data_IF_310821645538
#
_entry.id   IF_310821645538
#
_cell.length_a   1.000
_cell.length_b   1.000
_cell.length_c   1.000
_cell.angle_alpha   90.00
_cell.angle_beta   90.00
_cell.angle_gamma   90.00
#
_symmetry.space_group_name_H-M   'P 1'
#
loop_
_entity.id
_entity.type
_entity.pdbx_description
1 polymer ?
#
# COMPACT_ATOMS: atom_id res chain seq x y z
N UNK A 1 10.55 -13.49 -28.78
CA UNK A 1 9.59 -14.08 -27.80
C UNK A 1 9.20 -12.87 -26.47
N UNK A 2 7.64 -12.35 -26.24
CA UNK A 2 7.48 -11.37 -26.15
C UNK A 2 7.52 -10.96 -24.40
N UNK A 3 8.26 -10.21 -23.87
CA UNK A 3 8.36 -9.76 -22.46
C UNK A 3 7.66 -8.89 -22.62
N UNK A 4 6.42 -8.85 -22.32
CA UNK A 4 5.06 -7.57 -22.13
C UNK A 4 4.92 -7.29 -20.49
N UNK A 5 6.11 -7.15 -19.77
CA UNK A 5 5.98 -6.66 -18.53
C UNK A 5 5.68 -5.23 -18.01
N UNK A 6 4.47 -4.73 -18.22
CA UNK A 6 3.96 -3.37 -17.77
C UNK A 6 2.92 -3.73 -16.51
N UNK A 7 3.45 -3.16 -16.06
CA UNK A 7 2.11 -2.79 -14.70
C UNK A 7 3.42 -1.82 -13.89
N UNK A 8 2.66 -0.40 -14.28
CA UNK A 8 3.02 0.52 -13.69
C UNK A 8 2.10 0.91 -12.33
N UNK A 9 2.24 0.25 -11.00
CA UNK A 9 1.70 1.07 -10.44
C UNK A 9 2.49 0.47 -8.43
N UNK A 10 2.82 1.73 -7.69
CA UNK A 10 3.34 1.63 -6.66
C UNK A 10 3.14 3.21 -5.94
N UNK A 11 3.66 3.21 -4.84
CA UNK A 11 3.75 4.53 -4.32
C UNK A 11 4.60 5.28 -4.93
N UNK A 12 4.57 6.76 -5.51
CA UNK A 12 5.47 7.31 -6.43
C UNK A 12 6.77 7.63 -5.72
N UNK A 13 7.99 7.38 -6.48
CA UNK A 13 9.00 7.78 -6.07
C UNK A 13 9.50 8.98 -5.60
N UNK A 14 9.39 9.81 -4.53
CA UNK A 14 9.72 10.85 -4.21
C UNK A 14 10.71 11.45 -5.37
N UNK A 15 10.51 12.94 -6.23
CA UNK A 15 11.28 13.23 -7.34
C UNK A 15 12.29 13.45 -6.52
N UNK A 16 13.66 13.53 -7.08
CA UNK A 16 15.25 13.67 -7.05
C UNK A 16 15.05 14.85 -6.86
N UNK A 17 15.19 15.86 -6.40
CA UNK A 17 14.74 17.27 -6.11
C UNK A 17 16.14 17.52 -6.36
N UNK A 18 16.76 17.87 -7.63
CA UNK A 18 18.10 18.25 -8.30
C UNK A 18 18.61 19.65 -7.25
N UNK A 19 19.47 19.55 -6.44
CA UNK A 19 20.01 20.44 -6.02
C UNK A 19 20.80 21.61 -6.89
N UNK A 20 20.08 22.50 -7.91
CA UNK A 20 20.52 23.47 -8.61
C UNK A 20 20.35 24.48 -7.69
N UNK A 21 21.41 25.22 -7.08
CA UNK A 21 21.56 26.69 -6.70
C UNK A 21 21.63 27.47 -7.94
N UNK A 22 20.72 28.62 -7.63
CA UNK A 22 21.77 29.44 -9.08
C UNK A 22 20.19 30.67 -8.76
N UNK A 23 20.92 31.63 -7.65
CA UNK A 23 20.48 33.43 -7.73
C UNK A 23 19.78 33.55 -8.75
N UNK A 24 18.23 34.56 -7.89
CA UNK A 24 17.51 35.65 -8.17
C UNK A 24 17.25 36.50 -9.33
N UNK A 25 16.14 36.80 -9.62
CA UNK A 25 16.20 38.39 -9.57
C UNK A 25 14.61 38.31 -10.47
N UNK A 26 13.57 39.02 -9.53
CA UNK A 26 12.32 39.93 -9.89
C UNK A 26 12.58 40.32 -11.21
N UNK A 27 10.88 40.26 -11.75
CA UNK A 27 10.21 41.50 -12.30
C UNK A 27 9.12 41.04 -12.59
N UNK A 28 8.08 41.80 -12.39
CA UNK A 28 6.58 42.36 -12.74
C UNK A 28 6.79 43.70 -13.39
N UNK A 29 6.41 43.74 -14.47
CA UNK A 29 4.78 44.84 -14.11
C UNK A 29 3.54 44.52 -14.91
N UNK A 30 2.84 44.61 -14.29
CA UNK A 30 1.34 45.80 -14.64
C UNK A 30 0.46 45.43 -15.82
N UNK A 31 -1.01 44.90 -15.70
CA UNK A 31 -1.79 45.92 -16.02
C UNK A 31 -2.54 46.15 -17.09
N UNK A 32 -3.58 45.83 -17.85
CA UNK A 32 -4.43 46.50 -18.72
C UNK A 32 -5.88 45.93 -18.33
N UNK A 33 -6.60 46.83 -17.80
CA UNK A 33 -8.13 46.90 -17.78
C UNK A 33 -8.78 47.41 -18.93
N UNK A 34 -9.88 46.59 -19.74
CA UNK A 34 -10.81 47.09 -20.17
C UNK A 34 -12.47 46.44 -19.87
N UNK A 35 -13.28 46.72 -19.47
CA UNK A 35 -14.76 46.58 -18.95
C UNK A 35 -15.77 46.69 -19.90
N UNK A 36 -16.55 45.60 -19.97
CA UNK A 36 -17.67 46.05 -20.59
C UNK A 36 -18.63 44.53 -20.66
N UNK A 37 -19.60 44.84 -20.02
CA UNK A 37 -21.35 44.31 -19.51
C UNK A 37 -22.53 44.79 -19.89
N UNK A 38 -23.65 44.70 -19.64
CA UNK A 38 -23.97 43.08 -19.74
C UNK A 38 -25.54 42.69 -20.35
N UNK A 39 -25.73 41.58 -20.95
CA UNK A 39 -27.25 41.10 -21.14
C UNK A 39 -27.69 39.98 -20.80
N UNK A 40 -28.23 39.91 -19.30
CA UNK A 40 -29.55 39.19 -18.86
C UNK A 40 -29.60 37.62 -18.64
N UNK A 41 -29.52 37.09 -18.04
CA UNK A 41 -31.36 36.19 -17.86
C UNK A 41 -30.58 34.89 -17.77
N UNK A 42 -30.39 33.79 -17.31
CA UNK A 42 -31.05 32.67 -17.13
C UNK A 42 -30.98 31.90 -15.84
N UNK A 43 -31.69 32.34 -15.09
CA UNK A 43 -32.22 31.58 -13.96
C UNK A 43 -32.96 30.45 -13.60
N UNK A 44 -32.22 28.68 -13.41
CA UNK A 44 -32.80 27.90 -12.71
C UNK A 44 -31.67 26.96 -12.28
N UNK A 45 -31.77 26.61 -10.88
CA UNK A 45 -32.26 25.54 -9.93
C UNK A 45 -31.00 24.70 -10.08
N UNK A 46 -29.74 24.35 -8.90
CA UNK A 46 -29.21 23.43 -8.88
C UNK A 46 -29.89 22.75 -7.85
N UNK A 47 -30.11 21.52 -7.88
CA UNK A 47 -30.53 20.84 -6.55
C UNK A 47 -29.37 19.79 -5.92
N UNK A 48 -29.06 20.17 -4.97
CA UNK A 48 -27.95 19.66 -4.05
C UNK A 48 -28.19 18.28 -3.75
N UNK A 49 -27.85 17.82 -4.28
CA UNK A 49 -27.50 16.02 -3.63
C UNK A 49 -25.99 15.70 -2.89
N UNK A 50 -26.38 16.02 -1.39
CA UNK A 50 -26.15 14.86 -0.44
C UNK A 50 -26.50 13.96 -0.25
N UNK A 51 -25.29 13.17 -0.52
CA UNK A 51 -25.20 11.48 -0.09
C UNK A 51 -24.17 11.28 0.45
N UNK A 52 -24.55 11.19 1.40
CA UNK A 52 -23.59 10.61 2.83
C UNK A 52 -22.89 9.17 2.01
N UNK A 53 -21.73 8.92 2.58
CA UNK A 53 -21.39 7.83 2.35
C UNK A 53 -21.92 6.70 3.39
N UNK A 54 -21.58 5.47 2.51
CA UNK A 54 -22.19 4.13 3.54
C UNK A 54 -21.47 3.50 4.53
N UNK A 55 -21.81 4.01 5.59
CA UNK A 55 -21.09 3.79 6.98
C UNK A 55 -21.18 1.89 7.11
N UNK A 56 -19.83 1.52 7.27
CA UNK A 56 -18.91 0.30 7.38
C UNK A 56 -19.63 -0.22 8.83
N UNK A 57 -20.16 -1.25 9.13
CA UNK A 57 -20.81 -1.64 10.52
C UNK A 57 -19.18 -1.76 10.89
N UNK A 58 -19.05 -1.41 12.20
CA UNK A 58 -18.23 -1.84 13.26
C UNK A 58 -17.83 -3.53 13.43
N UNK A 59 -17.39 -4.35 13.42
CA UNK A 59 -17.31 -5.52 14.20
C UNK A 59 -15.74 -5.37 14.72
N UNK A 60 -15.71 -5.13 16.24
CA UNK A 60 -14.91 -4.62 16.95
C UNK A 60 -15.08 -6.30 18.13
N UNK A 61 -13.56 -6.81 18.14
CA UNK A 61 -12.83 -7.34 19.15
C UNK A 61 -11.25 -6.93 19.43
N UNK A 62 -11.03 -6.05 19.87
CA UNK A 62 -9.58 -6.00 20.41
C UNK A 62 -9.26 -6.97 21.16
N UNK A 63 -7.22 -7.45 20.72
CA UNK A 63 -6.98 -7.95 21.65
C UNK A 63 -6.77 -7.70 23.10
N UNK A 64 -7.53 -7.88 24.42
CA UNK A 64 -6.97 -7.64 25.71
C UNK A 64 -6.67 -8.77 26.47
N UNK A 65 -5.65 -8.30 27.38
CA UNK A 65 -5.69 -9.38 28.58
C UNK A 65 -6.71 -10.06 29.05
N UNK A 66 -7.39 -11.23 28.85
CA UNK A 66 -8.16 -11.97 30.49
C UNK A 66 -8.20 -11.54 31.35
N UNK A 67 -9.63 -11.74 32.13
CA UNK A 67 -9.52 -11.37 33.75
C UNK A 67 -8.66 -12.40 34.45
N UNK A 68 -7.47 -13.03 33.54
CA UNK A 68 -6.22 -14.45 34.50
C UNK A 68 -4.96 -13.73 33.67
N UNK A 69 -4.79 -12.90 32.83
CA UNK A 69 -4.14 -11.75 32.35
C UNK A 69 -3.37 -12.90 31.22
N UNK A 70 -4.02 -13.68 30.79
CA UNK A 70 -3.81 -14.48 29.40
C UNK A 70 -3.82 -13.73 28.29
N UNK A 71 -2.89 -13.50 27.21
CA UNK A 71 -3.10 -13.07 26.49
C UNK A 71 -4.29 -13.58 25.33
N UNK A 72 -5.12 -12.56 24.87
CA UNK A 72 -6.34 -13.16 23.96
C UNK A 72 -5.22 -13.36 22.68
N UNK A 73 -5.87 -14.23 21.57
CA UNK A 73 -4.58 -14.08 20.47
C UNK A 73 -5.47 -13.04 20.06
N UNK A 74 -4.37 -12.49 18.95
CA UNK A 74 -4.31 -11.15 18.12
C UNK A 74 -5.78 -11.25 17.20
N UNK A 75 -6.29 -9.98 16.82
CA UNK A 75 -7.54 -10.59 16.13
C UNK A 75 -6.80 -10.90 14.77
N UNK A 76 -7.70 -11.87 13.98
CA UNK A 76 -7.43 -12.67 12.86
C UNK A 76 -6.86 -11.29 11.34
N UNK A 77 -6.92 -10.20 11.50
CA UNK A 77 -6.83 -9.43 10.99
C UNK A 77 -5.52 -8.90 10.91
N UNK A 78 -5.01 -9.17 12.32
CA UNK A 78 -3.07 -8.93 12.79
C UNK A 78 -2.96 -10.62 12.35
N UNK A 79 -3.48 -11.31 12.50
CA UNK A 79 -2.93 -12.44 12.10
C UNK A 79 -2.58 -12.79 10.90
N UNK A 80 -3.71 -12.18 9.94
CA UNK A 80 -3.59 -12.23 7.88
C UNK A 80 -2.07 -11.42 7.70
N UNK A 81 -2.27 -10.12 8.42
CA UNK A 81 -0.84 -9.25 7.74
C UNK A 81 0.03 -10.18 8.60
N UNK A 82 0.54 -10.35 9.74
CA UNK A 82 1.87 -11.44 10.28
C UNK A 82 2.10 -12.23 9.30
N UNK A 83 1.04 -13.52 8.67
CA UNK A 83 1.51 -14.16 7.84
C UNK A 83 1.92 -13.55 6.04
N UNK A 84 1.55 -12.11 6.27
CA UNK A 84 1.56 -11.99 4.76
C UNK A 84 3.11 -11.26 4.95
N UNK A 85 3.57 -11.01 6.23
CA UNK A 85 4.80 -10.56 6.28
C UNK A 85 5.76 -11.72 6.27
N UNK A 86 5.51 -12.75 7.12
CA UNK A 86 6.13 -13.86 6.71
C UNK A 86 6.59 -14.52 5.59
N UNK A 87 5.39 -14.63 4.50
CA UNK A 87 5.78 -15.06 3.20
C UNK A 87 6.65 -13.99 2.34
N UNK A 88 6.28 -12.46 2.96
CA UNK A 88 7.10 -11.66 1.90
C UNK A 88 9.03 -12.39 2.69
N UNK A 89 9.02 -12.50 4.30
CA UNK A 89 9.92 -12.56 4.41
C UNK A 89 10.48 -14.23 4.11
N UNK A 90 9.72 -15.17 3.74
CA UNK A 90 10.25 -16.16 3.28
C UNK A 90 10.62 -16.34 1.32
N UNK A 91 10.46 -15.26 0.66
CA UNK A 91 10.97 -15.03 -0.41
C UNK A 91 12.41 -14.28 -0.46
N UNK A 92 12.10 -12.96 0.71
CA UNK A 92 13.53 -12.38 0.78
C UNK A 92 14.78 -13.76 1.25
N UNK A 93 14.79 -14.28 2.32
CA UNK A 93 15.57 -15.56 2.60
C UNK A 93 16.20 -16.37 1.54
N UNK A 94 15.02 -16.48 0.19
CA UNK A 94 15.57 -17.24 -1.22
C UNK A 94 15.89 -16.29 -2.24
N UNK A 95 15.93 -15.12 -2.04
CA UNK A 95 16.67 -14.18 -3.46
C UNK A 95 18.03 -14.68 -3.13
N UNK A 96 19.01 -15.13 -4.36
CA UNK A 96 20.17 -14.93 -4.49
C UNK A 96 20.93 -13.73 -4.59
N UNK A 97 22.19 -13.87 -3.44
CA UNK A 97 23.22 -12.43 -3.79
C UNK A 97 23.11 -11.46 -4.91
N UNK A 98 23.27 -12.26 -6.10
CA UNK A 98 23.25 -12.07 -7.39
C UNK A 98 22.14 -11.36 -8.36
N UNK A 99 20.97 -11.73 -7.42
CA UNK A 99 20.04 -11.65 -8.53
C UNK A 99 18.67 -10.41 -7.64
N UNK A 100 19.48 -9.86 -6.94
CA UNK A 100 18.95 -8.53 -6.40
C UNK A 100 19.02 -7.18 -7.44
N UNK A 101 19.63 -7.50 -8.19
CA UNK A 101 19.60 -6.68 -9.33
C UNK A 101 18.60 -6.88 -10.50
N UNK A 102 17.84 -8.02 -10.58
CA UNK A 102 16.68 -8.62 -11.45
C UNK A 102 15.43 -7.82 -11.59
N UNK A 103 14.75 -7.49 -12.59
CA UNK A 103 13.46 -7.00 -12.98
C UNK A 103 12.02 -7.60 -12.32
N UNK A 104 11.13 -6.77 -11.51
CA UNK A 104 10.43 -7.11 -11.10
C UNK A 104 9.02 -7.06 -12.18
N UNK A 105 7.86 -7.48 -11.61
CA UNK A 105 6.54 -6.89 -11.97
C UNK A 105 6.32 -5.76 -12.50
N UNK A 106 6.26 -5.03 -10.94
CA UNK A 106 6.60 -4.02 -10.88
C UNK A 106 7.37 -2.99 -11.75
N UNK A 107 6.32 -2.08 -12.62
CA UNK A 107 7.46 -1.23 -13.46
C UNK A 107 8.86 -0.50 -13.02
N UNK A 108 9.65 0.08 -13.70
CA UNK A 108 10.52 0.24 -13.49
C UNK A 108 11.15 0.40 -12.36
N UNK A 109 11.40 -0.90 -11.41
CA UNK A 109 11.65 -1.40 -10.54
C UNK A 109 12.66 -3.14 -10.41
N UNK A 110 13.88 -2.92 -9.88
CA UNK A 110 14.38 -4.14 -9.46
C UNK A 110 14.55 -4.99 -7.78
N UNK A 111 14.56 -5.99 -8.02
CA UNK A 111 14.37 -6.55 -6.73
C UNK A 111 14.56 -5.62 -5.59
N UNK A 112 15.88 -5.14 -5.61
CA UNK A 112 16.36 -3.77 -4.47
C UNK A 112 15.63 -2.96 -4.18
N UNK A 113 15.11 -2.61 -5.49
CA UNK A 113 14.05 -1.11 -5.39
C UNK A 113 12.49 -1.38 -5.02
N UNK A 114 12.09 -2.62 -5.27
CA UNK A 114 10.99 -3.56 -4.74
C UNK A 114 11.15 -4.11 -2.67
N UNK A 115 12.28 -4.16 -2.46
CA UNK A 115 12.47 -4.41 -0.96
C UNK A 115 12.29 -2.98 -0.20
N UNK A 116 13.24 -2.03 -0.99
CA UNK A 116 13.23 -0.71 -0.22
C UNK A 116 11.79 -0.31 0.08
N UNK A 117 11.02 -0.24 -1.16
CA UNK A 117 9.91 0.42 -1.19
C UNK A 117 8.59 -0.62 0.16
N UNK A 118 8.46 -1.87 0.16
CA UNK A 118 8.44 -2.47 1.59
C UNK A 118 8.99 -2.27 2.54
N UNK A 119 9.98 -2.23 3.05
CA UNK A 119 10.35 -1.46 4.21
C UNK A 119 10.49 -0.19 4.35
N UNK A 120 10.17 0.87 2.96
CA UNK A 120 9.63 2.01 3.67
C UNK A 120 8.20 2.39 4.07
N UNK A 121 6.89 1.06 3.11
CA UNK A 121 5.81 1.01 3.65
C UNK A 121 5.84 0.77 5.24
N UNK A 122 6.32 -0.77 6.07
CA UNK A 122 6.08 -1.12 6.79
C UNK A 122 6.83 -0.18 7.91
N UNK A 123 7.56 0.65 7.63
CA UNK A 123 8.52 1.53 8.98
C UNK A 123 7.50 2.91 8.80
N UNK A 124 6.36 2.94 7.93
CA UNK A 124 5.66 4.09 7.72
C UNK A 124 4.56 3.58 9.25
N UNK A 125 4.25 1.98 8.65
CA UNK A 125 3.38 1.48 9.51
C UNK A 125 3.70 1.47 11.04
N UNK A 126 4.87 1.17 11.20
CA UNK A 126 5.03 0.97 12.19
C UNK A 126 5.41 2.41 13.16
N UNK A 127 5.95 3.34 12.59
CA UNK A 127 6.11 4.91 12.92
C UNK A 127 4.45 4.91 13.67
N UNK A 128 3.42 4.71 12.76
CA UNK A 128 2.16 5.64 13.09
C UNK A 128 1.62 4.45 14.54
N UNK A 129 2.27 2.97 14.66
CA UNK A 129 1.53 1.97 15.78
C UNK A 129 2.30 3.18 17.02
N UNK A 130 3.56 3.65 16.95
CA UNK A 130 4.13 3.43 17.71
C UNK A 130 4.03 5.13 18.35
N UNK A 131 4.16 6.07 17.70
CA UNK A 131 2.94 7.17 17.96
C UNK A 131 1.84 7.86 17.79
N UNK A 132 0.97 7.20 17.17
CA UNK A 132 -0.53 7.57 16.64
C UNK A 132 -0.16 8.86 15.57
N UNK A 133 1.13 8.99 15.00
CA UNK A 133 0.98 10.20 13.89
C UNK A 133 0.74 9.67 12.63
N UNK A 134 -0.39 9.86 12.02
CA UNK A 134 0.05 9.74 10.72
C UNK A 134 0.50 10.25 9.87
N UNK A 135 1.64 9.55 8.70
CA UNK A 135 2.65 9.84 7.66
C UNK A 135 2.42 8.87 7.17
N UNK A 136 2.80 9.39 5.61
CA UNK A 136 2.73 8.92 4.49
C UNK A 136 4.34 7.86 4.32
N UNK A 137 4.51 6.62 3.72
CA UNK A 137 5.31 5.95 2.97
C UNK A 137 6.34 6.72 2.52
N UNK A 138 7.57 6.22 2.92
CA UNK A 138 8.53 6.57 1.80
C UNK A 138 9.67 5.84 1.04
N UNK A 139 9.80 5.47 0.33
CA UNK A 139 11.01 4.62 -0.19
C UNK A 139 12.12 4.39 0.61
N UNK A 140 12.56 3.63 1.29
CA UNK A 140 13.70 3.38 2.69
C UNK A 140 15.09 3.65 1.37
N UNK A 141 15.82 4.32 2.31
CA UNK A 141 17.31 4.30 1.42
C UNK A 141 17.88 2.53 1.48
N UNK A 142 19.01 2.93 0.73
CA UNK A 142 19.34 1.64 0.64
C UNK A 142 20.20 1.58 1.33
N UNK A 143 20.26 0.38 2.07
CA UNK A 143 21.28 0.10 3.19
C UNK A 143 22.65 -0.85 2.73
N UNK A 144 22.87 -1.13 1.57
CA UNK A 144 23.67 -1.83 0.94
C UNK A 144 23.49 -3.41 1.22
N UNK A 145 23.07 -3.67 2.48
CA UNK A 145 22.48 -4.98 2.56
C UNK A 145 20.79 -5.26 2.53
N UNK A 146 20.36 -5.78 1.36
CA UNK A 146 18.74 -6.10 1.40
C UNK A 146 18.69 -7.08 2.22
N UNK A 147 18.93 -7.81 2.88
CA UNK A 147 18.75 -9.14 4.04
C UNK A 147 18.44 -8.58 5.75
N UNK A 148 19.39 -8.20 5.60
CA UNK A 148 19.77 -7.49 6.79
C UNK A 148 18.83 -6.22 7.13
N UNK A 149 18.17 -5.52 5.81
CA UNK A 149 17.60 -4.30 6.01
C UNK A 149 16.51 -4.88 6.41
N UNK A 150 15.81 -5.98 5.60
CA UNK A 150 14.46 -6.24 5.58
C UNK A 150 14.28 -7.07 7.07
N UNK A 151 15.24 -7.32 7.69
CA UNK A 151 15.46 -8.59 8.93
C UNK A 151 14.84 -7.37 9.88
N UNK A 152 15.39 -6.38 10.03
CA UNK A 152 15.25 -4.90 10.81
C UNK A 152 13.74 -4.29 10.88
N UNK A 153 13.25 -4.22 9.71
CA UNK A 153 12.14 -3.71 9.07
C UNK A 153 10.94 -4.41 9.82
N UNK A 154 11.22 -6.05 9.09
CA UNK A 154 10.21 -7.00 9.51
C UNK A 154 9.81 -6.97 11.50
N UNK A 155 11.39 -6.97 12.09
CA UNK A 155 11.17 -7.26 13.41
C UNK A 155 10.46 -6.23 13.92
N UNK A 156 11.18 -4.27 13.64
CA UNK A 156 10.56 -3.90 13.49
C UNK A 156 9.17 -2.97 13.42
N UNK A 157 8.38 -3.56 12.31
CA UNK A 157 6.66 -3.84 12.18
C UNK A 157 6.15 -4.40 13.57
N UNK A 158 6.76 -5.82 13.52
CA UNK A 158 6.26 -6.73 14.27
C UNK A 158 5.71 -6.81 15.50
N UNK A 159 6.97 -5.82 16.14
CA UNK A 159 6.85 -5.42 17.81
C UNK A 159 6.30 -3.93 17.70
N UNK A 160 6.13 -2.97 16.57
CA UNK A 160 5.25 -2.33 16.90
C UNK A 160 3.64 -2.31 17.15
N UNK A 161 3.17 -3.55 16.56
CA UNK A 161 2.00 -3.49 16.10
C UNK A 161 1.62 -4.64 17.63
N UNK A 162 2.37 -5.33 17.86
CA UNK A 162 2.45 -5.77 19.31
C UNK A 162 2.31 -4.85 20.48
N UNK A 163 2.75 -4.10 20.56
CA UNK A 163 2.52 -2.09 21.53
C UNK A 163 1.10 -1.49 21.47
N UNK A 164 0.67 -1.56 19.81
CA UNK A 164 -0.13 -1.08 19.32
C UNK A 164 -1.48 -0.77 20.36
N UNK A 165 -2.31 0.22 20.07
CA UNK A 165 -3.59 0.50 20.65
C UNK A 165 -4.11 -0.05 18.86
N UNK A 166 -4.97 -0.76 18.89
CA UNK A 166 -5.32 -1.87 17.56
C UNK A 166 -7.14 -0.95 17.79
N UNK A 167 -7.65 -0.16 18.28
CA UNK A 167 -9.03 0.06 18.72
C UNK A 167 -8.65 1.85 18.02
N UNK A 168 -8.03 2.61 17.94
CA UNK A 168 -7.20 4.09 17.87
C UNK A 168 -8.13 3.89 16.46
N UNK A 169 -8.74 4.96 16.38
CA UNK A 169 -9.44 5.67 15.15
C UNK A 169 -9.16 7.15 15.04
N UNK A 170 -8.40 6.73 13.61
CA UNK A 170 -8.26 7.81 13.09
C UNK A 170 -8.38 7.62 11.34
N UNK A 171 -8.09 8.51 11.08
CA UNK A 171 -7.73 8.99 8.97
C UNK A 171 -6.40 8.48 8.76
N UNK A 172 -6.42 7.50 8.75
CA UNK A 172 -5.25 6.62 7.97
C UNK A 172 -5.28 6.92 6.28
N UNK A 173 -4.26 6.36 5.90
CA UNK A 173 -3.96 6.73 4.25
C UNK A 173 -5.37 6.21 3.16
N UNK A 174 -6.21 5.40 3.68
CA UNK A 174 -7.48 5.04 3.02
C UNK A 174 -8.43 6.01 3.77
N UNK A 175 -8.92 6.41 4.92
CA UNK A 175 -9.88 7.36 4.87
C UNK A 175 -10.20 7.22 6.71
N UNK A 176 -10.82 7.32 6.95
CA UNK A 176 -11.20 7.21 8.40
C UNK A 176 -11.70 5.34 8.75
N UNK A 177 -11.03 4.73 10.08
CA UNK A 177 -10.66 3.38 10.45
C UNK A 177 -10.26 3.39 11.87
N UNK A 178 -10.50 2.29 12.07
CA UNK A 178 -9.40 1.93 13.07
C UNK A 178 -8.56 1.36 12.76
N UNK A 179 -7.31 1.69 13.50
CA UNK A 179 -5.79 0.93 13.78
C UNK A 179 -5.77 -0.41 13.14
N UNK A 180 -6.71 -1.06 13.44
CA UNK A 180 -6.45 -2.50 13.44
C UNK A 180 -6.84 -3.05 11.80
N UNK A 181 -8.17 -2.32 11.32
CA UNK A 181 -8.38 -2.23 10.30
C UNK A 181 -7.75 -1.59 9.23
N UNK A 182 -6.67 -0.80 9.93
CA UNK A 182 -5.73 0.12 8.59
C UNK A 182 -4.68 -1.01 8.47
N UNK A 183 -3.82 -1.54 9.48
CA UNK A 183 -3.15 -2.80 9.83
C UNK A 183 -3.43 -3.77 8.59
N UNK A 184 -4.99 -4.17 8.71
CA UNK A 184 -5.70 -5.38 7.50
C UNK A 184 -5.53 -4.69 5.98
N UNK A 185 -5.92 -3.32 5.80
CA UNK A 185 -5.58 -2.59 4.71
C UNK A 185 -4.49 -2.42 3.78
N UNK A 186 -3.22 -2.33 5.43
CA UNK A 186 -2.00 -2.64 4.59
C UNK A 186 -1.58 -3.95 4.30
N UNK A 187 -1.98 -4.94 4.81
CA UNK A 187 -1.48 -6.28 4.39
C UNK A 187 -1.50 -6.50 2.77
N UNK A 188 -2.19 -6.50 2.10
CA UNK A 188 -2.33 -6.28 0.82
C UNK A 188 -0.78 -6.08 -0.16
N UNK A 189 -0.20 -5.16 0.24
CA UNK A 189 1.09 -4.77 -0.22
C UNK A 189 2.27 -5.87 0.04
N UNK A 190 2.33 -6.50 1.26
CA UNK A 190 3.89 -7.68 1.57
C UNK A 190 2.75 -8.73 0.87
N UNK A 191 1.59 -8.60 0.84
CA UNK A 191 1.11 -10.19 -0.03
C UNK A 191 1.35 -10.38 -1.37
N UNK A 192 1.04 -8.78 -2.44
CA UNK A 192 1.48 -8.48 -3.34
C UNK A 192 2.99 -8.94 -3.79
N UNK A 193 3.41 -8.04 -2.77
CA UNK A 193 4.85 -8.07 -3.08
C UNK A 193 5.50 -9.17 -2.73
N UNK A 194 5.19 -10.22 -2.00
CA UNK A 194 5.97 -11.27 -1.88
C UNK A 194 5.91 -12.03 -3.37
N UNK A 195 4.56 -12.01 -4.06
CA UNK A 195 4.49 -12.39 -5.36
C UNK A 195 5.60 -11.85 -6.74
N UNK A 196 5.44 -10.51 -6.88
CA UNK A 196 6.15 -9.66 -7.17
C UNK A 196 7.69 -9.85 -7.11
N UNK A 197 8.57 -10.31 -6.15
CA UNK A 197 9.54 -10.62 -5.59
C UNK A 197 10.32 -11.80 -5.95
N UNK A 198 8.95 -13.06 -5.64
CA UNK A 198 9.37 -14.12 -5.80
C UNK A 198 9.69 -14.37 -7.79
N UNK A 199 8.78 -13.51 -8.59
CA UNK A 199 9.29 -13.42 -9.66
C UNK A 199 10.40 -12.75 -10.69
N UNK A 200 11.08 -11.93 -9.56
CA UNK A 200 12.53 -11.54 -10.41
C UNK A 200 13.56 -12.48 -10.13
N UNK A 201 13.16 -13.38 -9.21
CA UNK A 201 14.05 -14.85 -8.62
C UNK A 201 13.95 -15.81 -9.71
N UNK A 202 12.50 -16.19 -10.50
CA UNK A 202 11.99 -17.40 -10.70
C UNK A 202 11.69 -18.16 -10.23
N UNK A 203 11.36 -18.30 -9.04
CA UNK A 203 10.80 -18.79 -7.07
C UNK A 203 9.58 -19.05 -7.17
N UNK A 204 8.71 -19.53 -7.89
CA UNK A 204 7.59 -19.43 -7.66
C UNK A 204 6.81 -19.77 -6.31
N UNK A 205 6.07 -18.78 -5.58
CA UNK A 205 5.56 -18.73 -4.53
C UNK A 205 3.62 -19.62 -4.39
N UNK A 206 2.97 -20.29 -3.54
CA UNK A 206 2.23 -20.54 -3.74
C UNK A 206 1.18 -19.09 -2.35
N UNK A 207 0.89 -18.58 -2.60
CA UNK A 207 -0.11 -17.72 -2.19
C UNK A 207 -1.07 -18.37 -1.26
N UNK A 208 -1.21 -18.27 -0.23
CA UNK A 208 -2.67 -19.02 0.84
C UNK A 208 -3.65 -18.25 0.20
N UNK A 209 -5.07 -19.25 -0.46
CA UNK A 209 -6.27 -18.95 -0.77
C UNK A 209 -6.93 -18.13 0.99
N UNK A 210 -7.28 -18.35 1.53
CA UNK A 210 -7.38 -17.51 2.40
C UNK A 210 -6.92 -16.11 2.88
N UNK A 211 -5.39 -15.73 2.47
CA UNK A 211 -4.71 -14.55 2.69
C UNK A 211 -5.66 -14.02 1.22
N UNK A 212 -5.37 -14.66 0.40
CA UNK A 212 -5.82 -13.57 -1.06
C UNK A 212 -7.28 -13.18 -1.10
N UNK A 213 -8.22 -14.20 -0.25
CA UNK A 213 -10.15 -14.08 -0.28
C UNK A 213 -9.86 -13.14 0.22
N UNK A 214 -9.46 -13.08 1.61
CA UNK A 214 -9.45 -11.62 2.63
C UNK A 214 -8.97 -10.59 2.39
N UNK A 215 -7.42 -10.57 1.41
CA UNK A 215 -7.40 -9.46 1.14
C UNK A 215 -7.93 -8.62 -0.28
N UNK A 216 -8.29 -9.69 -1.02
CA UNK A 216 -9.00 -9.07 -2.17
C UNK A 216 -10.54 -8.56 -1.82
N UNK A 217 -10.87 -9.02 -0.86
CA UNK A 217 -12.57 -8.32 -0.17
C UNK A 217 -12.39 -6.92 0.22
N UNK A 218 -11.26 -6.96 1.00
CA UNK A 218 -10.58 -5.33 1.24
C UNK A 218 -10.17 -4.40 -0.13
N UNK A 219 -9.13 -4.98 -0.89
CA UNK A 219 -8.77 -4.23 -1.80
C UNK A 219 -10.34 -3.54 -2.87
N UNK A 220 -11.46 -4.58 -2.54
CA UNK A 220 -12.14 -4.18 -3.40
C UNK A 220 -13.37 -3.31 -2.94
N UNK A 221 -13.23 -3.59 -0.94
CA UNK A 221 -14.15 -2.25 -0.85
C UNK A 221 -13.33 -0.69 -0.65
N UNK A 222 -12.26 -1.13 -1.39
CA UNK A 222 -11.84 0.66 -1.56
C UNK A 222 -12.64 0.87 -2.74
N UNK A 223 -12.93 0.17 -3.87
CA UNK A 223 -13.39 0.44 -4.73
C UNK A 223 -12.14 0.63 -6.35
N UNK A 224 -12.53 2.88 -6.48
CA UNK A 224 -11.56 3.15 -7.56
C UNK A 224 -10.35 3.62 -6.76
N UNK A 225 -10.14 3.67 -5.21
CA UNK A 225 -9.12 4.70 -4.41
C UNK A 225 -7.78 3.65 -5.13
N UNK A 226 -7.58 2.82 -4.65
CA UNK A 226 -5.97 2.22 -5.13
C UNK A 226 -5.33 2.41 -6.67
N UNK A 227 -6.67 2.44 -8.01
CA UNK A 227 -6.23 2.45 -9.58
C UNK A 227 -5.99 4.14 -9.44
N UNK A 228 -6.77 5.15 -8.89
CA UNK A 228 -6.75 6.38 -8.81
C UNK A 228 -5.58 7.10 -8.58
N UNK A 229 -5.02 6.26 -7.39
CA UNK A 229 -3.77 6.63 -6.84
C UNK A 229 -2.61 5.71 -7.61
N UNK A 230 -2.65 5.05 -8.43
CA UNK A 230 -1.94 4.10 -9.05
C UNK A 230 -1.32 3.16 -8.11
N UNK A 231 -1.86 2.78 -7.43
CA UNK A 231 -0.91 1.82 -5.99
C UNK A 231 -1.56 0.39 -6.31
N UNK A 232 -1.96 0.22 -7.78
CA UNK A 232 -2.41 -1.23 -8.55
C UNK A 232 -3.13 -0.26 -10.05
N UNK A 233 -2.62 -1.49 -10.93
CA UNK A 233 -2.77 -1.24 -12.58
C UNK A 233 -4.18 -1.91 -12.44
N UNK A 234 -4.55 -1.55 -13.91
CA UNK A 234 -5.70 -2.49 -14.31
C UNK A 234 -6.16 -4.01 -13.81
N UNK A 235 -7.13 -4.41 -13.80
CA UNK A 235 -7.60 -5.81 -14.06
C UNK A 235 -7.03 -6.78 -14.85
N UNK A 236 -6.55 -7.94 -14.81
CA UNK A 236 -6.27 -8.23 -15.69
C UNK A 236 -7.32 -9.59 -16.03
N UNK A 237 -7.48 -10.57 -17.31
CA UNK A 237 -8.90 -10.83 -17.36
C UNK A 237 -8.45 -12.53 -16.55
N UNK A 238 -9.08 -13.08 -15.29
CA UNK A 238 -8.70 -14.06 -14.80
C UNK A 238 -10.32 -15.22 -14.93
N UNK A 239 -10.27 -16.08 -15.00
CA UNK A 239 -11.49 -16.91 -15.33
C UNK A 239 -11.61 -17.15 -13.45
N UNK A 240 -13.30 -17.20 -13.91
CA UNK A 240 -14.02 -17.25 -11.83
C UNK A 240 -14.12 -18.31 -11.19
N UNK A 241 -13.07 -19.64 -12.39
CA UNK A 241 -12.99 -21.23 -11.89
C UNK A 241 -11.26 -21.45 -11.88
N UNK A 242 -10.20 -20.18 -11.48
CA UNK A 242 -9.16 -19.88 -11.75
C UNK A 242 -9.02 -19.95 -9.80
N UNK A 243 -7.71 -20.43 -9.54
CA UNK A 243 -7.48 -20.45 -8.31
C UNK A 243 -7.20 -19.22 -7.43
N UNK A 244 -7.23 -19.07 -6.48
CA UNK A 244 -7.74 -17.91 -5.59
C UNK A 244 -6.63 -16.88 -6.04
N UNK A 245 -5.50 -17.02 -5.61
CA UNK A 245 -4.26 -16.40 -5.71
C UNK A 245 -4.22 -15.56 -7.04
N UNK A 246 -4.83 -16.76 -8.46
CA UNK A 246 -4.51 -15.90 -9.38
C UNK A 246 -5.80 -15.19 -9.61
N UNK A 247 -6.70 -14.92 -9.11
CA UNK A 247 -7.98 -14.08 -8.99
C UNK A 247 -7.53 -12.80 -8.47
N UNK A 248 -7.07 -13.01 -7.46
CA UNK A 248 -6.59 -11.71 -6.52
C UNK A 248 -5.71 -11.01 -7.33
N UNK A 249 -4.55 -11.88 -8.01
CA UNK A 249 -3.04 -10.78 -8.10
C UNK A 249 -3.79 -10.27 -9.92
N UNK A 250 -4.72 -10.79 -10.53
CA UNK A 250 -5.56 -10.27 -11.90
C UNK A 250 -6.22 -9.22 -11.42
N UNK A 251 -7.30 -9.27 -9.98
CA UNK A 251 -7.36 -7.60 -9.36
C UNK A 251 -6.53 -6.83 -9.43
N UNK A 252 -5.25 -7.20 -8.83
CA UNK A 252 -4.57 -6.14 -8.49
C UNK A 252 -3.48 -5.48 -9.98
N UNK A 253 -3.87 -6.25 -10.94
CA UNK A 253 -2.80 -6.09 -11.81
C UNK A 253 -1.55 -6.78 -12.41
N UNK A 254 -1.83 -8.09 -11.41
CA UNK A 254 -0.32 -8.88 -12.03
C UNK A 254 -0.95 -10.06 -13.16
N UNK A 255 0.16 -10.82 -13.82
CA UNK A 255 0.07 -12.16 -14.54
C UNK A 255 -0.10 -13.13 -13.75
N UNK A 256 -0.64 -13.76 -13.03
CA UNK A 256 -0.15 -14.79 -12.81
C UNK A 256 -0.03 -16.27 -13.72
#
# INVERSE_FOLDING_TARGET
>A
MSRLWIAKACWPRPERGSATSTTARSHSPVCASISSTPTERACRRQSAYHRHPPQVAALSQAGGRDHTGRFLPMSEIVDQFKRSVALFDSVVASVPDDAWGNDTPCADWNATELLRHQCGVLDALAGIARTGEVNMPQMADDAGDPAAQWQATRDGVLDAIEGADLSAEDKYWFGPMSFENFVGMVQWDPLTHAWDLAQSTGNPIDLPDDLCEATLARVQALGDIPRKWRLITDAVDVPDDAPMSHRYLGYVGRQP
#
